data_IF_400744463865
#
_entry.id   IF_400744463865
#
_cell.length_a   1.000
_cell.length_b   1.000
_cell.length_c   1.000
_cell.angle_alpha   90.00
_cell.angle_beta   90.00
_cell.angle_gamma   90.00
#
_symmetry.space_group_name_H-M   'P 1'
#
loop_
_entity.id
_entity.type
_entity.pdbx_description
1 polymer ?
#
# COMPACT_ATOMS: atom_id res chain seq x y z
N UNK A 1 -23.58 24.90 -4.24
CA UNK A 1 -24.57 24.26 -4.20
C UNK A 1 -23.87 22.92 -3.19
N UNK A 2 -25.17 22.55 -1.93
CA UNK A 2 -24.80 21.75 -1.27
C UNK A 2 -24.30 20.40 -1.69
N UNK A 3 -23.03 19.53 -1.46
CA UNK A 3 -23.38 17.95 -2.50
C UNK A 3 -24.15 17.46 -1.75
N UNK A 4 -25.13 17.54 -0.89
CA UNK A 4 -26.04 16.34 -0.35
C UNK A 4 -27.35 17.15 -1.35
N UNK A 5 -27.64 18.33 -1.41
CA UNK A 5 -28.79 18.54 -2.69
C UNK A 5 -28.30 18.22 -3.86
N UNK A 6 -26.87 18.06 -4.47
CA UNK A 6 -26.67 17.79 -5.80
C UNK A 6 -27.08 16.34 -6.05
N UNK A 7 -26.40 15.40 -5.09
CA UNK A 7 -26.85 13.73 -4.76
C UNK A 7 -28.40 13.87 -4.97
N UNK A 8 -29.06 14.14 -3.83
CA UNK A 8 -30.12 14.33 -3.66
C UNK A 8 -31.19 14.32 -4.86
N UNK A 9 -31.14 15.81 -5.35
CA UNK A 9 -31.50 15.78 -7.02
C UNK A 9 -30.96 14.34 -8.32
N UNK A 10 -29.62 14.51 -7.97
CA UNK A 10 -29.19 13.38 -8.82
C UNK A 10 -29.89 11.95 -8.86
N UNK A 11 -30.32 11.70 -7.64
CA UNK A 11 -30.87 10.70 -6.93
C UNK A 11 -32.25 10.77 -7.66
N UNK A 12 -33.35 11.83 -7.19
CA UNK A 12 -34.20 11.55 -7.78
C UNK A 12 -35.05 11.90 -9.05
N UNK A 13 -34.15 12.20 -9.93
CA UNK A 13 -33.86 12.13 -11.46
C UNK A 13 -33.62 10.78 -11.66
N UNK A 14 -32.71 10.32 -11.33
CA UNK A 14 -32.20 8.48 -11.68
C UNK A 14 -33.36 7.62 -10.95
N UNK A 15 -34.14 8.26 -10.47
CA UNK A 15 -34.94 6.84 -9.65
C UNK A 15 -36.34 6.71 -10.48
N UNK A 16 -36.24 8.04 -11.52
CA UNK A 16 -37.10 7.96 -12.33
C UNK A 16 -37.04 6.76 -13.61
N UNK A 17 -37.46 5.79 -13.66
CA UNK A 17 -37.12 4.35 -14.23
C UNK A 17 -36.96 4.61 -16.41
N UNK A 18 -37.60 5.58 -16.68
CA UNK A 18 -37.42 5.99 -17.86
C UNK A 18 -35.92 6.80 -17.88
N UNK A 19 -35.89 8.01 -17.61
CA UNK A 19 -34.86 8.72 -17.02
C UNK A 19 -33.09 7.73 -17.46
N UNK A 20 -33.59 6.79 -16.35
CA UNK A 20 -32.23 5.78 -15.66
C UNK A 20 -32.38 5.26 -17.23
N UNK A 21 -33.07 4.48 -17.76
CA UNK A 21 -33.11 3.42 -18.99
C UNK A 21 -32.26 4.92 -20.10
N UNK A 22 -32.62 5.75 -20.48
CA UNK A 22 -32.12 6.94 -21.46
C UNK A 22 -30.80 6.92 -20.89
N UNK A 23 -30.23 6.93 -19.64
CA UNK A 23 -29.01 7.74 -19.50
C UNK A 23 -28.05 6.34 -19.77
N UNK A 24 -28.28 5.66 -19.28
CA UNK A 24 -27.95 4.24 -19.84
C UNK A 24 -28.01 4.01 -21.01
N UNK A 25 -28.55 3.88 -21.92
CA UNK A 25 -28.82 3.54 -22.78
C UNK A 25 -27.91 4.80 -23.70
N UNK A 26 -27.80 5.91 -23.39
CA UNK A 26 -26.82 7.00 -23.62
C UNK A 26 -25.69 6.71 -23.52
N UNK A 27 -25.55 6.51 -22.19
CA UNK A 27 -24.14 6.27 -21.96
C UNK A 27 -23.61 4.67 -22.88
N UNK A 28 -23.80 3.54 -23.27
CA UNK A 28 -23.73 2.25 -23.37
C UNK A 28 -23.65 2.96 -25.00
N UNK A 29 -24.03 3.56 -25.54
CA UNK A 29 -23.89 4.17 -27.21
C UNK A 29 -22.38 4.86 -27.23
N UNK A 30 -22.18 5.78 -26.21
CA UNK A 30 -21.42 6.81 -26.26
C UNK A 30 -20.33 5.88 -26.08
N UNK A 31 -19.74 5.05 -24.08
CA UNK A 31 -18.54 4.56 -24.49
C UNK A 31 -18.55 3.11 -25.70
N UNK A 32 -19.59 2.66 -26.48
CA UNK A 32 -19.29 1.17 -27.63
C UNK A 32 -18.29 2.57 -28.23
N UNK A 33 -18.83 3.79 -29.37
CA UNK A 33 -18.31 4.60 -29.98
C UNK A 33 -16.86 5.01 -29.33
N UNK A 34 -16.92 5.64 -28.44
CA UNK A 34 -15.21 5.72 -26.93
C UNK A 34 -14.47 4.79 -27.81
N UNK A 35 -14.78 3.38 -27.72
CA UNK A 35 -14.05 2.50 -27.47
C UNK A 35 -13.47 2.02 -28.65
N UNK A 36 -14.11 2.26 -29.90
CA UNK A 36 -13.65 1.92 -31.25
C UNK A 36 -12.34 2.22 -31.39
N UNK A 37 -11.94 3.53 -30.96
CA UNK A 37 -10.28 4.19 -31.01
C UNK A 37 -9.68 4.98 -29.80
N UNK A 38 -8.49 5.43 -30.04
CA UNK A 38 -7.98 6.11 -28.83
C UNK A 38 -8.38 7.46 -29.18
N UNK A 39 -8.35 7.75 -30.64
CA UNK A 39 -8.75 9.63 -31.31
C UNK A 39 -9.89 10.28 -30.52
N UNK A 40 -11.10 9.07 -30.64
CA UNK A 40 -12.47 9.21 -29.61
C UNK A 40 -12.10 9.32 -28.46
N UNK A 41 -11.82 8.39 -27.64
CA UNK A 41 -11.58 8.35 -26.04
C UNK A 41 -10.30 9.32 -25.53
N UNK A 42 -9.53 9.58 -26.08
CA UNK A 42 -8.70 10.76 -25.29
C UNK A 42 -8.89 11.93 -25.51
N UNK A 43 -9.65 12.27 -26.41
CA UNK A 43 -10.56 13.84 -25.98
C UNK A 43 -10.97 14.01 -25.32
N UNK A 44 -12.20 12.81 -25.34
CA UNK A 44 -13.45 12.92 -24.42
C UNK A 44 -12.91 12.99 -23.20
N UNK A 45 -12.07 12.05 -22.93
CA UNK A 45 -11.45 12.00 -21.22
C UNK A 45 -11.16 13.33 -20.90
N UNK A 46 -10.09 14.20 -22.12
CA UNK A 46 -9.36 15.23 -21.63
C UNK A 46 -10.33 16.45 -21.21
N UNK A 47 -10.95 16.52 -22.31
CA UNK A 47 -11.96 17.91 -22.50
C UNK A 47 -13.51 17.72 -21.58
N UNK A 48 -14.29 16.62 -21.92
CA UNK A 48 -15.17 16.85 -20.91
C UNK A 48 -15.32 15.67 -19.80
N UNK A 49 -14.95 14.90 -19.64
CA UNK A 49 -14.91 14.02 -18.18
C UNK A 49 -13.81 14.07 -17.19
N UNK A 50 -13.02 14.09 -17.81
CA UNK A 50 -12.15 15.10 -16.42
C UNK A 50 -11.45 13.71 -15.12
N UNK A 51 -12.16 12.80 -15.48
CA UNK A 51 -12.28 11.98 -14.11
C UNK A 51 -10.75 11.28 -14.09
N UNK A 52 -9.95 11.18 -15.07
CA UNK A 52 -8.85 11.21 -15.11
C UNK A 52 -7.43 12.47 -14.77
N UNK A 53 -8.18 13.43 -14.52
CA UNK A 53 -6.84 14.54 -14.22
C UNK A 53 -6.23 14.78 -13.05
N UNK A 54 -7.30 14.39 -12.20
CA UNK A 54 -6.42 14.17 -10.47
C UNK A 54 -5.64 12.83 -10.32
N UNK A 55 -5.50 12.20 -11.33
CA UNK A 55 -4.92 11.38 -11.19
C UNK A 55 -3.30 11.44 -12.21
N UNK A 56 -3.81 12.11 -12.87
CA UNK A 56 -2.72 12.46 -13.55
C UNK A 56 -1.84 13.51 -12.80
N UNK A 57 -2.69 14.44 -12.63
CA UNK A 57 -1.63 15.54 -11.74
C UNK A 57 -0.92 15.13 -10.02
N UNK A 58 -1.46 14.38 -9.77
CA UNK A 58 -1.04 12.98 -8.25
C UNK A 58 0.53 12.22 -8.76
N UNK A 59 0.48 12.28 -10.13
CA UNK A 59 1.68 11.61 -10.60
C UNK A 59 2.54 12.76 -11.00
N UNK A 60 2.06 13.24 -11.87
CA UNK A 60 3.62 14.63 -11.68
C UNK A 60 3.86 15.29 -10.88
N UNK A 61 2.88 15.27 -9.19
CA UNK A 61 3.55 16.20 -8.17
C UNK A 61 4.14 14.17 -7.75
N UNK A 62 3.82 13.45 -7.45
CA UNK A 62 4.11 12.49 -6.94
C UNK A 62 6.01 12.16 -8.08
N UNK A 63 5.73 12.16 -9.33
CA UNK A 63 7.68 12.01 -9.66
C UNK A 63 8.37 13.51 -9.25
N UNK A 64 7.82 14.73 -9.16
CA UNK A 64 8.38 15.62 -8.74
C UNK A 64 8.95 15.71 -7.29
N UNK A 65 8.30 15.61 -6.46
CA UNK A 65 8.48 15.17 -5.14
C UNK A 65 9.46 13.70 -4.85
N UNK A 66 9.70 12.90 -5.61
CA UNK A 66 10.25 11.79 -5.84
C UNK A 66 11.67 12.31 -6.02
N UNK A 67 11.68 13.25 -7.22
CA UNK A 67 12.80 13.71 -7.70
C UNK A 67 13.95 14.56 -6.52
N UNK A 68 12.84 15.04 -5.76
CA UNK A 68 13.48 15.82 -4.37
C UNK A 68 14.15 15.14 -3.33
N UNK A 69 13.32 14.36 -3.36
CA UNK A 69 13.44 13.29 -1.84
C UNK A 69 14.85 12.14 -2.56
N UNK A 70 15.32 12.20 -3.03
CA UNK A 70 16.40 11.30 -3.71
C UNK A 70 17.55 12.50 -3.19
N UNK A 71 17.70 13.65 -3.10
CA UNK A 71 18.00 14.58 -2.80
C UNK A 71 18.19 15.30 -1.08
N UNK A 72 17.38 14.74 -0.71
CA UNK A 72 16.97 15.20 0.92
C UNK A 72 17.47 14.02 1.73
N UNK A 73 17.49 14.48 3.19
CA UNK A 73 17.38 12.76 3.83
C UNK A 73 16.13 13.17 4.64
N UNK A 74 15.28 11.95 4.94
CA UNK A 74 14.31 11.89 5.28
C UNK A 74 14.41 10.41 6.41
N UNK A 75 13.42 10.13 7.27
CA UNK A 75 13.73 9.07 8.33
C UNK A 75 13.69 7.62 7.82
N UNK A 76 12.84 7.25 6.26
CA UNK A 76 12.97 6.80 5.65
C UNK A 76 13.18 7.08 4.40
N UNK A 77 14.64 6.07 3.12
CA UNK A 77 14.80 6.63 2.30
C UNK A 77 14.56 5.62 1.03
N UNK A 78 13.59 5.77 -0.15
CA UNK A 78 13.67 5.17 -0.67
C UNK A 78 14.49 4.54 -1.81
N UNK A 79 15.36 5.29 -2.07
CA UNK A 79 16.97 4.98 -2.70
C UNK A 79 17.62 3.53 -1.80
N UNK A 80 17.64 3.65 -0.43
CA UNK A 80 18.52 2.85 0.54
C UNK A 80 17.72 1.85 0.12
N UNK A 81 16.24 1.48 0.75
CA UNK A 81 15.49 0.55 0.85
C UNK A 81 15.37 0.12 -0.76
N UNK A 82 15.24 0.53 -1.83
CA UNK A 82 15.03 -0.06 -3.19
C UNK A 82 16.15 -0.70 -3.50
N UNK A 83 17.57 -0.01 -3.08
CA UNK A 83 18.90 -0.48 -3.59
C UNK A 83 19.59 -1.79 -3.03
N UNK A 84 19.74 -1.22 -1.36
CA UNK A 84 19.61 -2.44 -0.29
C UNK A 84 19.22 -3.47 -0.87
N UNK A 85 18.00 -3.35 -0.97
CA UNK A 85 16.98 -5.23 -1.11
C UNK A 85 16.98 -5.83 -2.95
N UNK A 86 17.96 -4.46 -3.75
CA UNK A 86 18.37 -5.04 -4.92
C UNK A 86 19.58 -5.87 -4.67
N UNK A 87 20.43 -5.36 -3.91
CA UNK A 87 21.69 -6.08 -2.90
C UNK A 87 21.69 -7.53 -2.66
N UNK A 88 20.91 -7.91 -2.03
CA UNK A 88 20.02 -8.90 -1.01
C UNK A 88 19.98 -10.19 -2.19
N UNK A 89 18.84 -9.47 -3.20
CA UNK A 89 18.51 -10.23 -4.33
C UNK A 89 20.02 -10.94 -4.70
N UNK A 90 20.60 -9.87 -5.31
CA UNK A 90 21.89 -10.29 -6.06
C UNK A 90 22.58 -11.26 -5.40
N UNK A 91 23.22 -11.13 -3.99
CA UNK A 91 23.55 -11.91 -3.09
C UNK A 91 23.03 -13.67 -2.98
N UNK A 92 21.66 -13.75 -3.26
CA UNK A 92 21.39 -14.95 -2.76
C UNK A 92 20.91 -15.69 -4.16
N UNK A 93 21.50 -15.36 -5.67
CA UNK A 93 21.21 -15.86 -6.74
C UNK A 93 22.63 -16.99 -6.50
N UNK A 94 21.84 -18.52 -7.45
CA UNK A 94 22.38 -19.42 -6.69
C UNK A 94 23.92 -19.39 -7.78
N UNK A 95 23.44 -18.93 -8.77
CA UNK A 95 24.58 -18.38 -10.14
C UNK A 95 25.21 -17.28 -10.14
N UNK A 96 25.48 -16.72 -8.19
CA UNK A 96 26.12 -15.65 -8.22
C UNK A 96 27.16 -14.91 -9.17
N UNK A 97 27.02 -13.73 -9.60
CA UNK A 97 28.47 -13.31 -9.99
C UNK A 97 29.42 -12.74 -9.19
N UNK A 98 30.75 -12.90 -9.44
CA UNK A 98 31.66 -12.03 -8.33
C UNK A 98 31.52 -10.99 -8.30
N UNK A 99 31.27 -10.31 -9.47
CA UNK A 99 30.69 -8.71 -9.60
C UNK A 99 29.52 -9.03 -10.30
N UNK A 100 28.88 -7.65 -9.38
CA UNK A 100 27.43 -7.51 -9.58
C UNK A 100 27.00 -6.16 -9.12
N UNK A 101 25.86 -5.31 -9.16
CA UNK A 101 25.59 -4.37 -8.86
C UNK A 101 26.40 -3.22 -9.44
N UNK A 102 26.58 -2.82 -10.19
CA UNK A 102 28.00 -1.94 -10.49
C UNK A 102 27.12 -0.48 -11.46
N UNK A 103 25.47 -1.16 -11.75
CA UNK A 103 24.87 0.29 -12.15
C UNK A 103 24.13 0.65 -11.30
N UNK A 104 24.05 0.75 -9.66
CA UNK A 104 23.65 1.22 -8.78
C UNK A 104 24.54 1.08 -7.36
N UNK A 105 25.82 0.20 -7.17
CA UNK A 105 26.39 0.64 -6.06
C UNK A 105 27.04 1.77 -5.60
N UNK A 106 27.31 2.97 -6.35
CA UNK A 106 27.82 4.01 -6.52
C UNK A 106 26.56 5.16 -5.51
N UNK A 107 25.53 5.07 -6.23
CA UNK A 107 24.41 5.70 -5.98
C UNK A 107 23.81 4.97 -4.25
N UNK A 108 24.15 3.66 -4.17
CA UNK A 108 23.43 3.51 -2.76
C UNK A 108 24.46 3.21 -1.95
N UNK A 109 26.05 3.70 -1.93
CA UNK A 109 27.06 4.03 -1.14
C UNK A 109 27.09 5.50 -0.51
N UNK A 110 26.73 5.97 -1.72
CA UNK A 110 26.67 8.14 -1.62
C UNK A 110 25.68 8.16 -1.05
N UNK A 111 24.18 7.61 -1.10
CA UNK A 111 23.11 8.24 -0.72
C UNK A 111 22.98 7.78 0.81
N UNK A 112 23.89 6.42 1.42
CA UNK A 112 23.95 5.90 2.60
C UNK A 112 24.22 6.84 3.12
N UNK A 113 26.07 7.16 2.90
CA UNK A 113 26.14 8.55 3.78
C UNK A 113 26.00 9.43 3.55
N UNK A 114 24.86 10.09 2.54
CA UNK A 114 24.09 11.59 2.91
C UNK A 114 23.70 11.09 4.02
N UNK A 115 22.81 10.15 3.58
CA UNK A 115 21.84 10.04 5.08
C UNK A 115 22.71 10.07 6.27
N UNK A 116 23.80 9.63 6.64
CA UNK A 116 24.26 9.68 7.45
C UNK A 116 25.49 11.29 8.07
N UNK A 117 25.56 11.72 7.04
CA UNK A 117 26.37 12.86 7.41
C UNK A 117 25.36 13.84 7.49
N UNK A 118 24.36 14.39 6.79
CA UNK A 118 23.50 15.46 6.24
C UNK A 118 21.96 15.19 7.39
N UNK A 119 21.88 14.26 8.13
CA UNK A 119 20.64 14.01 8.63
C UNK A 119 20.22 14.81 9.11
N UNK A 120 21.10 16.57 9.62
CA UNK A 120 20.44 17.77 10.07
C UNK A 120 19.12 17.96 11.42
N UNK A 121 19.57 16.75 12.16
CA UNK A 121 18.26 16.67 13.32
C UNK A 121 16.85 16.00 12.77
N UNK A 122 16.95 15.23 11.80
CA UNK A 122 15.89 14.62 11.24
C UNK A 122 16.23 13.17 11.93
N UNK A 123 14.98 12.46 12.28
CA UNK A 123 15.30 11.26 13.25
C UNK A 123 15.46 10.03 12.30
N UNK A 124 16.44 9.90 11.83
CA UNK A 124 16.21 8.00 11.05
C UNK A 124 15.69 7.06 11.51
N UNK A 125 15.29 6.29 10.68
CA UNK A 125 14.40 4.71 10.80
C UNK A 125 16.12 3.59 11.26
N UNK A 126 15.55 3.65 12.73
CA UNK A 126 17.39 2.59 13.03
C UNK A 126 17.18 1.59 12.29
N UNK A 127 16.17 0.96 11.69
CA UNK A 127 16.66 -0.45 11.30
C UNK A 127 16.69 -0.54 9.92
N UNK A 128 16.39 0.37 9.09
CA UNK A 128 16.65 0.71 7.97
C UNK A 128 18.29 1.04 7.90
N UNK A 129 19.07 1.52 8.45
CA UNK A 129 20.25 2.29 8.38
C UNK A 129 21.00 1.29 9.04
N UNK A 130 20.48 0.05 9.95
CA UNK A 130 21.30 -0.97 10.51
C UNK A 130 21.49 -2.06 9.28
N UNK A 131 19.72 -2.23 8.75
CA UNK A 131 19.91 -3.32 7.63
C UNK A 131 20.72 -2.78 6.46
N UNK A 132 20.84 -1.66 6.01
CA UNK A 132 21.83 -1.20 4.79
C UNK A 132 23.09 -1.12 5.00
N UNK A 133 23.65 -1.36 6.38
CA UNK A 133 24.92 -1.24 6.89
C UNK A 133 25.41 -3.13 6.93
N UNK A 134 24.13 -3.76 7.27
CA UNK A 134 24.41 -5.36 7.45
C UNK A 134 24.62 -5.58 6.25
N UNK A 135 23.80 -4.72 5.25
CA UNK A 135 23.46 -5.68 3.74
C UNK A 135 25.21 -4.93 3.01
N UNK A 136 25.20 -3.98 3.23
CA UNK A 136 26.37 -3.23 2.44
C UNK A 136 27.80 -4.08 3.03
N UNK A 137 27.98 -4.41 4.05
CA UNK A 137 29.30 -4.78 4.66
C UNK A 137 28.94 -6.58 4.40
N UNK A 138 28.21 -7.24 4.32
CA UNK A 138 28.02 -8.70 3.25
C UNK A 138 28.43 -8.64 2.03
N UNK A 139 27.73 -7.52 1.32
CA UNK A 139 28.05 -7.33 0.07
C UNK A 139 29.57 -7.13 0.01
N UNK A 140 30.37 -6.30 0.32
CA UNK A 140 31.80 -6.17 0.17
C UNK A 140 32.79 -7.06 0.95
N UNK A 141 32.10 -7.93 1.48
CA UNK A 141 33.05 -8.87 2.10
C UNK A 141 32.81 -10.32 1.04
N UNK A 142 31.33 -10.55 0.07
CA UNK A 142 31.71 -11.60 -1.11
C UNK A 142 31.78 -10.92 -2.26
N UNK A 143 31.95 -9.58 -2.72
CA UNK A 143 32.01 -9.55 -3.91
C UNK A 143 33.85 -9.10 -4.08
N UNK A 144 33.98 -9.38 -5.21
CA UNK A 144 35.68 -9.22 -5.88
C UNK A 144 36.03 -7.79 -5.85
N UNK A 145 37.12 -7.71 -4.39
CA UNK A 145 37.61 -6.32 -4.78
C UNK A 145 38.83 -5.17 -5.63
N UNK A 146 39.39 -6.29 -6.38
CA UNK A 146 40.21 -6.20 -8.08
C UNK A 146 39.10 -5.10 -9.05
N UNK A 147 37.90 -5.10 -8.69
CA UNK A 147 36.84 -4.29 -9.26
C UNK A 147 36.85 -2.97 -9.07
N UNK A 148 37.24 -2.09 -9.69
CA UNK A 148 37.89 -0.44 -9.36
C UNK A 148 36.63 0.33 -8.27
N UNK A 149 35.60 0.28 -9.13
CA UNK A 149 33.89 0.65 -8.64
C UNK A 149 33.78 -0.04 -7.33
N UNK A 150 33.92 -1.51 -7.09
CA UNK A 150 33.35 -1.94 -5.97
C UNK A 150 34.64 -1.64 -4.80
N UNK A 151 35.90 -1.55 -5.30
CA UNK A 151 37.08 -1.11 -4.32
C UNK A 151 37.00 0.30 -3.52
N UNK A 152 36.44 1.08 -4.22
CA UNK A 152 36.15 2.54 -3.99
C UNK A 152 35.01 3.10 -3.09
N UNK A 153 33.95 2.10 -3.65
CA UNK A 153 33.08 1.72 -3.16
C UNK A 153 32.73 1.70 -1.64
N UNK A 154 34.02 0.51 -1.57
CA UNK A 154 34.35 -0.42 0.05
C UNK A 154 35.06 0.98 0.74
N UNK A 155 35.93 1.50 0.36
CA UNK A 155 36.76 2.35 0.61
C UNK A 155 35.40 3.41 1.58
N UNK A 156 34.83 3.97 0.80
CA UNK A 156 34.03 5.16 1.36
C UNK A 156 32.90 4.74 2.31
N UNK A 157 32.29 2.86 2.13
CA UNK A 157 31.59 2.65 2.97
C UNK A 157 31.90 2.53 4.67
N UNK A 158 33.71 2.29 4.38
CA UNK A 158 34.48 1.97 5.62
C UNK A 158 34.68 3.07 6.43
N UNK A 159 35.00 4.12 6.35
CA UNK A 159 34.99 5.25 6.65
C UNK A 159 33.45 5.66 7.08
N UNK A 160 32.39 5.69 6.97
CA UNK A 160 31.03 5.94 7.58
C UNK A 160 31.22 5.20 8.66
N UNK A 161 30.20 6.07 9.99
CA UNK A 161 29.47 5.36 11.21
C UNK A 161 29.04 4.27 11.10
N UNK A 162 29.76 3.04 11.70
CA UNK A 162 29.16 2.23 12.20
C UNK A 162 26.82 2.72 12.86
N UNK A 163 26.22 2.09 12.67
CA UNK A 163 25.58 2.38 13.53
C UNK A 163 24.82 1.62 14.53
N UNK A 164 24.72 2.07 15.85
CA UNK A 164 24.57 1.73 17.03
C UNK A 164 23.59 0.52 16.99
N UNK A 165 23.93 -0.58 16.92
CA UNK A 165 23.11 -2.04 17.28
C UNK A 165 22.18 -2.01 18.70
N UNK A 166 20.90 -2.06 17.96
CA UNK A 166 20.04 -2.36 19.23
C UNK A 166 20.46 -3.84 20.04
N UNK A 167 20.47 -4.48 19.09
CA UNK A 167 21.27 -6.20 19.71
C UNK A 167 22.25 -6.28 18.44
N UNK A 168 23.32 -6.71 19.14
CA UNK A 168 24.36 -7.33 18.51
C UNK A 168 24.16 -8.34 17.47
N UNK A 169 23.13 -9.33 18.12
CA UNK A 169 22.76 -10.51 17.16
C UNK A 169 21.69 -10.91 16.03
N UNK A 170 20.95 -9.40 16.30
CA UNK A 170 20.44 -9.35 14.67
C UNK A 170 20.80 -8.87 13.66
N UNK A 171 21.30 -9.55 12.84
CA UNK A 171 22.13 -9.32 11.72
C UNK A 171 20.81 -8.93 10.27
N UNK A 172 20.62 -7.92 9.29
CA UNK A 172 19.46 -8.17 8.48
C UNK A 172 20.17 -8.20 7.40
N UNK A 173 21.11 -9.40 7.07
CA UNK A 173 21.20 -10.15 5.99
C UNK A 173 20.67 -11.23 5.61
N UNK A 174 20.65 -11.44 4.12
CA UNK A 174 20.35 -12.87 3.59
C UNK A 174 20.67 -13.69 4.25
N UNK A 175 19.70 -14.78 4.80
CA UNK A 175 19.86 -15.95 5.42
C UNK A 175 19.10 -17.03 4.49
N UNK A 176 19.37 -18.72 4.97
CA UNK A 176 19.37 -19.65 4.39
C UNK A 176 17.18 -19.84 4.79
N UNK A 177 17.01 -20.50 3.38
CA UNK A 177 15.37 -20.98 3.84
C UNK A 177 15.23 -22.20 5.04
N UNK A 178 16.32 -22.94 5.00
CA UNK A 178 16.07 -23.76 6.64
C UNK A 178 16.24 -22.99 7.69
N UNK A 179 16.16 -21.55 8.05
CA UNK A 179 15.84 -21.13 9.10
C UNK A 179 14.67 -20.79 9.26
N UNK A 180 13.86 -20.91 8.23
CA UNK A 180 12.58 -20.75 8.48
C UNK A 180 11.51 -21.72 9.21
N UNK A 181 12.26 -22.79 9.48
CA UNK A 181 11.51 -23.67 10.40
C UNK A 181 11.69 -23.02 11.48
N UNK A 182 12.05 -22.13 11.99
CA UNK A 182 12.06 -21.76 13.49
C UNK A 182 10.39 -21.19 13.67
N UNK A 183 9.69 -20.54 12.51
CA UNK A 183 8.32 -20.43 12.75
C UNK A 183 7.13 -21.67 12.76
N UNK A 184 6.42 -21.57 13.94
CA UNK A 184 5.00 -22.63 13.46
C UNK A 184 4.04 -22.27 12.35
N UNK A 185 4.27 -23.13 11.37
CA UNK A 185 3.10 -22.91 10.21
C UNK A 185 1.64 -23.82 10.78
N UNK A 186 0.69 -22.97 10.24
CA UNK A 186 -0.64 -23.53 11.04
C UNK A 186 -1.19 -23.94 9.75
N UNK A 187 -1.57 -25.39 10.24
CA UNK A 187 -2.22 -26.49 9.12
C UNK A 187 -3.00 -25.51 8.00
N UNK A 188 -3.62 -26.78 7.07
CA UNK A 188 -4.37 -25.78 6.09
C UNK A 188 -5.45 -25.64 6.67
N UNK A 189 -6.14 -26.41 7.60
CA UNK A 189 -7.71 -26.40 8.08
C UNK A 189 -7.73 -25.02 8.52
N UNK A 190 -6.38 -25.15 9.87
CA UNK A 190 -6.56 -23.79 10.47
C UNK A 190 -6.70 -22.69 9.75
N UNK A 191 -5.96 -22.68 8.76
CA UNK A 191 -5.89 -21.16 8.31
C UNK A 191 -7.18 -20.93 7.30
N UNK A 192 -7.97 -22.16 6.95
CA UNK A 192 -8.75 -21.94 5.77
C UNK A 192 -10.34 -21.54 6.56
N UNK A 193 -10.24 -22.12 8.20
CA UNK A 193 -11.09 -21.75 9.21
C UNK A 193 -11.01 -20.39 9.30
N UNK A 194 -9.84 -19.52 9.98
CA UNK A 194 -9.33 -18.20 9.92
C UNK A 194 -10.03 -17.90 8.60
N UNK A 195 -9.77 -17.97 7.40
CA UNK A 195 -10.24 -17.44 6.35
C UNK A 195 -12.00 -17.01 5.94
N UNK A 196 -12.35 -18.31 6.34
CA UNK A 196 -14.09 -18.29 6.57
C UNK A 196 -14.49 -17.68 7.34
N UNK A 197 -13.93 -17.79 8.62
CA UNK A 197 -14.75 -16.55 10.02
C UNK A 197 -14.13 -15.30 9.64
N UNK A 198 -13.17 -14.54 9.24
CA UNK A 198 -12.80 -13.67 8.81
C UNK A 198 -14.13 -13.22 7.91
N UNK A 199 -15.24 -12.43 8.28
CA UNK A 199 -16.52 -11.73 7.16
C UNK A 199 -16.34 -10.28 7.87
N UNK A 200 -16.98 -9.74 6.46
CA UNK A 200 -17.16 -8.17 6.62
C UNK A 200 -18.27 -7.98 7.81
N UNK A 201 -17.87 -7.71 9.43
CA UNK A 201 -18.99 -6.91 10.31
C UNK A 201 -19.18 -6.01 10.20
N UNK A 202 -20.14 -4.97 10.35
CA UNK A 202 -20.89 -3.93 10.37
C UNK A 202 -21.79 -3.43 11.83
N UNK A 203 -21.90 -4.37 12.42
CA UNK A 203 -22.61 -4.18 13.57
C UNK A 203 -21.45 -4.05 14.92
N UNK A 204 -21.18 -3.13 15.63
CA UNK A 204 -19.56 -3.67 16.85
C UNK A 204 -20.01 -3.23 17.56
N UNK A 205 -19.72 -3.75 18.90
CA UNK A 205 -20.31 -3.72 20.69
C UNK A 205 -19.88 -2.13 20.73
N UNK A 206 -20.24 -1.73 21.75
CA UNK A 206 -20.13 -0.45 22.12
C UNK A 206 -18.93 -0.62 23.00
N UNK A 207 -17.74 -0.83 22.76
CA UNK A 207 -16.29 -1.72 23.30
C UNK A 207 -15.06 -1.12 22.64
N UNK A 208 -14.67 -0.33 23.63
CA UNK A 208 -12.92 -0.06 22.61
C UNK A 208 -12.46 -0.87 22.33
N UNK A 209 -11.62 -0.62 21.00
CA UNK A 209 -10.88 -1.34 20.76
C UNK A 209 -9.28 -1.26 21.17
N UNK A 210 -8.43 -2.29 22.16
CA UNK A 210 -7.06 -2.19 22.58
C UNK A 210 -6.13 -1.23 21.27
N UNK A 211 -5.54 -0.63 21.75
CA UNK A 211 -4.22 -0.13 20.87
C UNK A 211 -3.50 -0.98 20.49
N UNK A 212 -2.89 -1.78 21.71
CA UNK A 212 -1.89 -2.69 21.37
C UNK A 212 -2.29 -3.97 20.70
N UNK A 213 -3.75 -4.48 20.60
CA UNK A 213 -3.57 -5.64 19.68
C UNK A 213 -3.80 -5.06 18.17
N UNK A 214 -4.15 -3.78 17.99
CA UNK A 214 -3.98 -2.86 16.67
C UNK A 214 -2.31 -3.01 16.50
N UNK A 215 -1.50 -2.58 17.28
CA UNK A 215 -0.02 -2.49 17.12
C UNK A 215 0.59 -3.85 16.87
N UNK A 216 -0.20 -4.89 17.53
CA UNK A 216 0.07 -6.39 17.29
C UNK A 216 -0.10 -7.03 15.57
N UNK A 217 -1.63 -6.37 15.28
CA UNK A 217 -1.94 -6.56 13.63
C UNK A 217 -1.07 -5.78 12.72
N UNK A 218 -0.49 -4.71 13.01
CA UNK A 218 0.50 -3.81 12.59
C UNK A 218 1.53 -4.71 12.28
N UNK A 219 2.07 -5.12 13.15
CA UNK A 219 3.26 -6.02 12.96
C UNK A 219 3.03 -7.41 12.34
N UNK A 220 1.97 -7.77 11.86
CA UNK A 220 1.92 -9.01 10.99
C UNK A 220 1.84 -8.44 9.77
N UNK A 221 0.75 -7.18 9.40
CA UNK A 221 0.93 -6.34 8.23
C UNK A 221 1.75 -5.76 7.72
N UNK A 222 3.06 -5.20 8.51
CA UNK A 222 4.35 -4.93 7.80
C UNK A 222 5.02 -6.20 7.57
N UNK A 223 5.03 -7.25 7.39
CA UNK A 223 5.75 -8.05 7.15
C UNK A 223 4.82 -8.54 5.73
N UNK A 224 3.94 -7.65 5.41
CA UNK A 224 3.73 -8.09 3.60
C UNK A 224 4.68 -7.56 2.85
N UNK A 225 4.54 -8.43 1.66
CA UNK A 225 5.66 -7.16 0.72
C UNK A 225 5.24 -6.73 -0.28
N UNK A 226 6.29 -5.96 -0.40
CA UNK A 226 6.17 -4.55 -1.24
C UNK A 226 7.16 -4.49 -2.16
N UNK A 227 6.95 -3.20 -3.02
CA UNK A 227 7.84 -3.30 -4.16
C UNK A 227 9.20 -2.60 -3.75
N UNK A 228 10.42 -3.45 -4.13
CA UNK A 228 11.52 -3.35 -3.68
C UNK A 228 11.75 -2.84 -2.17
N UNK A 229 10.72 -3.24 -1.10
CA UNK A 229 10.38 -3.36 -0.14
C UNK A 229 10.32 -1.69 0.65
N UNK A 230 9.54 -0.86 -0.44
CA UNK A 230 8.97 0.34 0.13
C UNK A 230 7.94 0.65 0.27
N UNK A 231 7.03 -0.32 1.05
CA UNK A 231 5.69 -0.13 2.17
C UNK A 231 5.31 1.54 1.41
N UNK A 232 5.09 2.39 0.95
CA UNK A 232 4.75 2.99 0.50
C UNK A 232 3.11 3.14 1.04
N UNK A 233 2.66 2.63 1.90
CA UNK A 233 1.24 2.89 2.38
C UNK A 233 1.84 3.47 4.69
N UNK A 234 0.56 4.08 4.47
CA UNK A 234 0.94 4.20 6.22
C UNK A 234 -1.00 4.12 6.32
N UNK A 235 -0.99 3.47 7.55
CA UNK A 235 -1.83 3.10 8.38
C UNK A 235 -2.41 4.54 9.87
N UNK A 236 -3.47 4.93 9.42
CA UNK A 236 -4.23 6.28 10.15
C UNK A 236 -4.88 5.92 10.99
N UNK A 237 -5.09 5.34 12.16
CA UNK A 237 -5.93 5.17 13.13
C UNK A 237 -6.99 5.94 13.93
N UNK A 238 -8.05 6.29 13.61
CA UNK A 238 -8.88 7.14 14.47
C UNK A 238 -9.98 5.61 15.64
N UNK A 239 -9.31 6.42 16.62
CA UNK A 239 -9.92 5.16 18.01
C UNK A 239 -10.87 6.45 18.69
N UNK A 240 -10.99 7.68 18.47
CA UNK A 240 -11.79 8.58 19.38
C UNK A 240 -13.33 8.19 18.53
N UNK A 241 -14.29 7.88 19.29
CA UNK A 241 -15.54 7.29 19.08
C UNK A 241 -16.40 8.85 17.57
N UNK A 242 -16.14 9.88 18.49
CA UNK A 242 -16.90 10.92 17.21
C UNK A 242 -16.09 11.19 15.97
N UNK A 243 -14.36 10.94 16.12
CA UNK A 243 -13.84 11.09 14.99
C UNK A 243 -13.95 9.94 13.96
N UNK A 244 -13.67 8.87 14.68
CA UNK A 244 -14.28 7.42 13.85
C UNK A 244 -15.54 7.27 12.74
N UNK A 245 -16.87 7.69 13.66
CA UNK A 245 -17.88 8.09 12.98
C UNK A 245 -17.78 8.93 11.70
N UNK A 246 -16.70 10.04 12.03
CA UNK A 246 -16.77 11.56 11.04
C UNK A 246 -16.16 10.77 9.82
N UNK A 247 -15.00 9.84 9.77
CA UNK A 247 -14.40 9.38 8.70
C UNK A 247 -14.74 8.30 8.13
N UNK A 248 -15.54 7.07 8.92
CA UNK A 248 -16.37 6.10 8.23
C UNK A 248 -17.43 6.43 7.71
N UNK A 249 -18.04 7.96 7.73
CA UNK A 249 -19.06 8.57 7.05
C UNK A 249 -18.68 8.94 6.20
N UNK A 250 -17.41 9.49 5.48
CA UNK A 250 -17.04 10.07 3.97
C UNK A 250 -17.03 9.13 2.71
N UNK A 251 -16.87 7.62 2.90
CA UNK A 251 -17.12 6.83 1.37
C UNK A 251 -18.39 6.59 1.23
N UNK A 252 -18.97 6.02 0.20
CA UNK A 252 -19.99 5.16 -0.63
C UNK A 252 -20.60 3.67 0.38
N UNK A 253 -21.54 3.77 1.05
CA UNK A 253 -22.37 2.18 1.28
C UNK A 253 -21.89 2.59 2.75
N UNK A 254 -21.32 3.60 3.54
CA UNK A 254 -20.87 3.28 4.87
C UNK A 254 -22.27 3.75 6.16
N UNK A 255 -23.10 4.48 5.35
CA UNK A 255 -24.57 5.54 5.93
C UNK A 255 -25.46 4.56 6.92
N UNK A 256 -25.62 3.32 6.47
CA UNK A 256 -26.12 2.03 7.53
C UNK A 256 -25.51 1.78 8.84
N UNK A 257 -24.60 2.06 8.92
CA UNK A 257 -23.74 1.46 9.96
C UNK A 257 -22.38 2.77 10.54
N UNK A 258 -22.06 3.68 9.81
CA UNK A 258 -21.09 4.62 10.04
C UNK A 258 -21.27 4.97 11.90
N UNK A 259 -22.31 4.97 12.10
CA UNK A 259 -22.73 5.25 13.48
C UNK A 259 -22.10 4.71 14.98
N UNK A 260 -21.78 3.41 14.49
CA UNK A 260 -21.95 2.26 15.47
C UNK A 260 -19.83 1.88 15.35
N UNK A 261 -19.51 2.91 14.40
CA UNK A 261 -18.10 2.09 14.45
C UNK A 261 -16.81 2.84 15.30
N UNK A 262 -16.50 1.70 16.18
CA UNK A 262 -15.60 2.57 17.33
C UNK A 262 -14.25 3.00 17.11
N UNK A 263 -13.65 2.04 15.98
CA UNK A 263 -12.52 2.49 15.03
C UNK A 263 -12.46 1.99 13.55
N UNK A 264 -11.71 4.01 13.19
CA UNK A 264 -11.74 4.15 11.62
C UNK A 264 -10.23 3.60 11.51
N UNK A 265 -10.01 2.80 10.51
CA UNK A 265 -8.61 3.02 9.77
C UNK A 265 -8.88 3.69 8.62
N UNK A 266 -7.85 4.74 7.85
CA UNK A 266 -7.40 4.68 6.38
C UNK A 266 -6.10 4.33 6.19
N UNK A 267 -5.89 3.89 4.93
CA UNK A 267 -5.14 3.28 4.61
C UNK A 267 -4.29 4.42 3.57
N UNK A 268 -3.58 4.63 4.05
CA UNK A 268 -3.05 5.99 2.74
C UNK A 268 -1.82 5.60 2.01
N UNK A 269 -1.80 5.71 0.93
CA UNK A 269 -0.50 5.24 -0.22
C UNK A 269 -0.09 6.45 -0.65
N UNK A 270 1.62 6.50 -0.23
CA UNK A 270 1.98 7.53 -1.25
C UNK A 270 2.96 7.32 -2.22
N UNK A 271 2.49 7.86 -3.42
CA UNK A 271 2.84 7.78 -4.80
C UNK A 271 4.27 8.29 -4.70
N UNK A 272 4.84 9.13 -4.26
CA UNK A 272 6.33 9.66 -4.31
C UNK A 272 7.36 8.71 -4.17
N UNK A 273 7.05 7.42 -3.19
CA UNK A 273 7.96 6.58 -3.40
C UNK A 273 8.40 5.61 -4.53
N UNK A 274 7.81 6.40 -5.88
CA UNK A 274 7.83 5.61 -7.23
C UNK A 274 8.19 6.83 -8.20
N UNK A 275 9.35 6.60 -9.17
CA UNK A 275 10.09 7.22 -9.93
C UNK A 275 9.49 7.17 -11.26
N UNK A 276 7.97 6.47 -11.42
CA UNK A 276 7.45 6.43 -12.86
C UNK A 276 6.04 6.13 -12.95
N UNK A 277 5.11 6.69 -14.22
CA UNK A 277 4.09 6.20 -14.33
C UNK A 277 3.62 4.82 -14.58
N UNK A 278 4.99 3.89 -15.10
CA UNK A 278 4.57 2.70 -14.97
C UNK A 278 4.20 2.07 -13.59
N UNK A 279 4.34 2.63 -12.36
CA UNK A 279 4.47 2.04 -11.11
C UNK A 279 3.11 2.45 -10.93
N UNK A 280 2.20 3.40 -11.00
CA UNK A 280 1.19 3.79 -10.75
C UNK A 280 -0.37 3.26 -9.74
N UNK A 281 -0.20 1.91 -9.88
CA UNK A 281 -0.89 0.94 -9.00
C UNK A 281 -0.50 0.33 -7.93
N UNK A 282 1.00 0.65 -8.04
CA UNK A 282 1.74 -0.51 -6.80
C UNK A 282 1.12 0.18 -5.24
N UNK A 283 1.31 1.64 -5.17
CA UNK A 283 0.67 1.74 -4.11
C UNK A 283 -1.06 1.04 -3.43
N UNK A 284 -1.22 0.69 -4.76
CA UNK A 284 -2.92 0.08 -4.03
C UNK A 284 -2.45 -1.75 -4.22
N UNK A 285 -1.70 -2.42 -4.44
CA UNK A 285 -1.15 -3.39 -4.83
C UNK A 285 -0.31 -3.46 -3.00
N UNK A 286 0.47 -3.09 -2.85
CA UNK A 286 1.29 -3.35 -1.77
C UNK A 286 0.40 -3.00 -0.46
N UNK A 287 -0.65 -1.28 -0.24
CA UNK A 287 -1.41 -2.00 0.77
C UNK A 287 -2.26 -3.08 0.90
N UNK A 288 -2.89 -3.01 -0.28
CA UNK A 288 -3.88 -4.57 -0.36
C UNK A 288 -3.41 -5.52 0.50
N UNK A 289 -1.94 -6.22 -0.19
CA UNK A 289 -1.49 -7.12 0.84
C UNK A 289 -1.28 -6.92 1.88
N UNK A 290 -0.92 -5.79 2.44
CA UNK A 290 -0.52 -5.73 4.06
C UNK A 290 -1.96 -5.41 4.59
N UNK A 291 -3.13 -4.75 4.03
CA UNK A 291 -4.21 -5.05 4.20
C UNK A 291 -4.92 -6.06 4.90
N UNK A 292 -4.82 -7.22 3.96
CA UNK A 292 -4.95 -8.65 4.37
C UNK A 292 -4.86 -9.06 5.31
N UNK A 293 -3.22 -9.17 5.47
CA UNK A 293 -2.42 -9.86 6.46
C UNK A 293 -3.07 -8.94 8.15
N UNK A 294 -3.48 -7.44 7.75
CA UNK A 294 -3.88 -6.72 8.94
C UNK A 294 -5.64 -7.35 9.71
N UNK A 295 -5.93 -7.57 8.90
CA UNK A 295 -7.66 -8.15 8.93
C UNK A 295 -7.37 -9.56 9.36
N UNK A 296 -6.46 -10.24 8.89
CA UNK A 296 -6.71 -11.98 9.75
C UNK A 296 -5.50 -11.52 10.96
N UNK A 297 -4.42 -10.55 11.20
CA UNK A 297 -4.23 -10.87 12.47
C UNK A 297 -5.28 -10.08 13.23
N UNK A 298 -6.05 -9.15 13.18
CA UNK A 298 -7.37 -8.37 14.18
C UNK A 298 -8.20 -9.70 14.35
N UNK A 299 -8.63 -11.09 13.45
CA UNK A 299 -9.59 -11.90 13.48
C UNK A 299 -8.38 -12.66 14.99
N UNK A 300 -7.55 -13.29 14.49
CA UNK A 300 -6.48 -14.05 15.69
C UNK A 300 -6.92 -13.45 17.28
N UNK A 301 -7.53 -12.02 17.22
CA UNK A 301 -7.23 -11.53 18.75
C UNK A 301 -8.66 -11.18 18.77
N UNK A 302 -9.67 -11.58 18.63
CA UNK A 302 -11.37 -11.44 18.52
C UNK A 302 -11.53 -10.14 18.04
N UNK A 303 -11.25 -9.54 17.49
CA UNK A 303 -11.52 -8.17 16.63
C UNK A 303 -12.27 -8.34 15.03
N UNK A 304 -13.45 -8.42 14.92
CA UNK A 304 -14.08 -8.04 13.51
C UNK A 304 -13.30 -6.75 12.77
N UNK A 305 -13.58 -6.99 11.36
CA UNK A 305 -13.66 -6.14 10.71
C UNK A 305 -14.25 -5.96 9.18
N UNK A 306 -14.35 -4.53 8.63
CA UNK A 306 -15.27 -4.11 7.28
C UNK A 306 -14.05 -3.42 6.29
N UNK A 307 -13.75 -3.90 5.15
CA UNK A 307 -12.91 -3.47 4.31
C UNK A 307 -14.24 -2.78 3.48
N UNK A 308 -13.90 -0.75 3.39
CA UNK A 308 -14.73 -0.20 2.47
C UNK A 308 -13.59 0.32 1.74
N UNK A 309 -14.05 0.01 0.38
CA UNK A 309 -13.81 0.43 -0.37
C UNK A 309 -13.41 1.56 -0.62
N UNK A 310 -12.20 1.91 -1.05
CA UNK A 310 -12.04 3.92 -1.54
C UNK A 310 -13.00 4.13 -2.88
N UNK A 311 -13.48 4.98 -3.01
CA UNK A 311 -14.30 5.17 -4.66
C UNK A 311 -13.43 6.20 -5.15
N UNK A 312 -12.57 6.32 -6.70
CA UNK A 312 -11.82 7.55 -6.76
C UNK A 312 -12.80 8.39 -7.58
N UNK A 313 -13.33 9.17 -6.63
CA UNK A 313 -14.44 10.02 -7.05
C UNK A 313 -14.02 11.74 -6.25
N UNK A 314 -14.11 12.64 -7.34
CA UNK A 314 -13.34 13.97 -6.66
C UNK A 314 -13.87 14.69 -5.38
N UNK A 315 -15.02 14.86 -5.18
CA UNK A 315 -15.60 14.93 -4.18
C UNK A 315 -15.32 14.78 -3.07
N UNK A 316 -15.05 13.38 -2.73
CA UNK A 316 -14.95 12.45 -1.61
C UNK A 316 -13.45 12.29 -1.44
N UNK A 317 -12.59 12.75 -2.66
CA UNK A 317 -11.01 12.82 -2.43
C UNK A 317 -10.64 14.12 -2.05
N UNK A 318 -11.51 15.14 -2.28
CA UNK A 318 -11.17 16.49 -1.79
C UNK A 318 -11.67 16.65 -0.74
N UNK A 319 -12.99 15.92 0.58
CA UNK A 319 -13.57 15.56 1.93
C UNK A 319 -12.21 14.56 2.33
N UNK A 320 -11.74 13.91 1.76
CA UNK A 320 -10.76 12.91 2.53
C UNK A 320 -9.70 14.03 2.95
N UNK A 321 -9.04 14.38 1.99
CA UNK A 321 -7.93 15.14 1.50
C UNK A 321 -8.01 16.49 2.79
N UNK A 322 -8.75 16.94 2.53
CA UNK A 322 -9.21 18.38 3.76
C UNK A 322 -8.83 17.48 5.13
N UNK A 323 -10.16 16.55 4.90
CA UNK A 323 -9.75 15.81 7.15
C UNK A 323 -8.83 15.02 7.53
N UNK A 324 -7.73 14.79 6.55
CA UNK A 324 -6.67 14.30 6.65
C UNK A 324 -5.46 15.14 6.53
N UNK A 325 -5.77 16.28 6.07
CA UNK A 325 -4.12 17.08 5.64
C UNK A 325 -3.37 16.36 4.32
N UNK A 326 -3.87 15.36 3.83
CA UNK A 326 -3.48 14.52 2.65
C UNK A 326 -2.39 15.57 1.63
N UNK A 327 -1.39 15.42 1.51
CA UNK A 327 -0.52 15.63 0.42
C UNK A 327 -1.35 15.31 -1.37
N UNK A 328 -1.11 16.21 -1.94
CA UNK A 328 -1.56 15.96 -3.51
C UNK A 328 -1.41 14.50 -4.18
N UNK A 329 0.12 13.93 -4.02
CA UNK A 329 0.35 12.51 -4.19
C UNK A 329 -0.07 11.65 -3.47
N UNK A 330 -0.84 11.64 -2.12
CA UNK A 330 -1.19 10.91 -0.95
C UNK A 330 -2.77 10.48 -1.56
N UNK A 331 -2.67 9.41 -1.23
CA UNK A 331 -3.93 8.64 -1.94
C UNK A 331 -4.79 7.85 -0.51
N UNK A 332 -6.11 7.76 -0.32
CA UNK A 332 -6.65 6.73 0.21
C UNK A 332 -6.88 5.94 -0.50
N UNK A 333 -6.28 4.85 -0.30
CA UNK A 333 -6.46 3.53 -0.79
C UNK A 333 -7.98 2.47 -0.19
N UNK A 334 -7.83 2.43 1.04
CA UNK A 334 -9.18 1.94 1.93
C UNK A 334 -9.24 2.11 3.20
N UNK A 335 -10.64 1.96 3.33
CA UNK A 335 -11.23 2.05 5.00
C UNK A 335 -10.95 0.83 5.67
N UNK A 336 -11.10 0.64 6.86
CA UNK A 336 -11.36 -0.51 8.01
C UNK A 336 -11.85 0.32 9.08
N UNK A 337 -13.31 -0.30 9.19
CA UNK A 337 -13.89 -0.18 10.17
C UNK A 337 -13.51 -1.61 10.84
N UNK A 338 -13.01 -1.25 12.46
CA UNK A 338 -12.70 -2.22 13.33
C UNK A 338 -12.99 -2.31 14.70
N UNK A 339 -13.86 -3.45 15.53
CA UNK A 339 -14.44 -3.40 16.73
C UNK A 339 -14.49 -4.60 17.12
N UNK A 340 -15.32 -5.26 17.94
CA UNK A 340 -15.98 -6.56 18.38
C UNK A 340 -17.23 -6.53 17.85
N UNK A 341 -17.88 -7.92 17.31
CA UNK A 341 -18.64 -7.66 16.60
C UNK A 341 -19.82 -8.14 17.36
N UNK A 342 -21.03 -7.26 17.38
CA UNK A 342 -22.14 -7.61 17.94
C UNK A 342 -22.55 -9.30 17.65
N UNK A 343 -23.00 -9.87 19.01
CA UNK A 343 -23.28 -11.19 19.04
C UNK A 343 -24.71 -11.26 18.09
N UNK A 344 -25.82 -10.26 18.18
CA UNK A 344 -26.64 -10.54 17.82
C UNK A 344 -26.68 -9.81 16.31
N UNK A 345 -25.35 -9.29 15.70
CA UNK A 345 -25.50 -8.97 14.35
C UNK A 345 -25.68 -9.73 13.21
N UNK A 346 -25.72 -9.38 12.37
CA UNK A 346 -26.58 -10.24 10.64
C UNK A 346 -24.93 -9.80 10.27
N UNK A 347 -24.62 -11.04 9.62
CA UNK A 347 -23.11 -11.24 8.86
C UNK A 347 -23.79 -11.30 7.26
N UNK A 348 -23.47 -10.49 6.54
CA UNK A 348 -23.96 -10.52 5.33
C UNK A 348 -23.16 -12.37 4.72
N UNK A 349 -23.77 -13.61 3.62
CA UNK A 349 -23.31 -14.92 3.38
C UNK A 349 -22.50 -14.19 2.11
N UNK A 350 -22.22 -13.46 1.61
CA UNK A 350 -21.39 -13.28 0.56
C UNK A 350 -20.86 -14.35 -0.43
N UNK A 351 -21.65 -15.35 -1.02
CA UNK A 351 -20.90 -17.00 -1.73
C UNK A 351 -19.87 -16.25 -2.55
N UNK A 352 -18.80 -16.97 -2.70
CA UNK A 352 -17.79 -17.03 -3.40
C UNK A 352 -18.27 -17.96 -4.89
N UNK A 353 -17.84 -17.44 -5.93
CA UNK A 353 -17.45 -17.85 -7.15
C UNK A 353 -17.01 -19.51 -7.03
N UNK A 354 -17.64 -20.49 -7.84
CA UNK A 354 -16.81 -21.68 -8.04
C UNK A 354 -15.28 -21.46 -8.27
N UNK A 355 -14.61 -22.54 -7.90
CA UNK A 355 -12.89 -22.59 -8.21
C UNK A 355 -12.43 -22.52 -9.86
N UNK A 356 -13.65 -22.74 -10.73
CA UNK A 356 -13.32 -22.82 -11.96
C UNK A 356 -13.09 -21.31 -13.02
N UNK A 357 -14.43 -20.77 -12.50
CA UNK A 357 -14.18 -19.14 -12.52
C UNK A 357 -12.98 -18.32 -12.14
N UNK A 358 -12.40 -18.47 -10.93
CA UNK A 358 -11.32 -17.74 -10.15
C UNK A 358 -10.04 -18.06 -10.50
N UNK A 359 -9.69 -19.30 -11.39
CA UNK A 359 -8.76 -20.16 -11.42
C UNK A 359 -8.83 -20.47 -13.41
N UNK A 360 -7.52 -20.90 -13.38
CA UNK A 360 -7.34 -21.87 -15.04
C UNK A 360 -6.29 -22.33 -14.47
N UNK A 361 -5.94 -23.40 -15.59
CA UNK A 361 -4.22 -23.83 -15.83
C UNK A 361 -3.81 -23.96 -17.46
N UNK A 362 -2.90 -23.44 -17.27
CA UNK A 362 -2.00 -23.32 -19.02
C UNK A 362 -3.45 -22.48 -19.96
N UNK A 363 -4.27 -21.72 -19.75
CA UNK A 363 -5.51 -21.22 -20.76
C UNK A 363 -4.59 -20.12 -21.41
N UNK A 364 -4.31 -20.09 -22.67
CA UNK A 364 -4.19 -18.44 -23.09
C UNK A 364 -5.15 -17.50 -23.34
N UNK A 365 -6.67 -18.09 -23.02
CA UNK A 365 -7.49 -17.42 -23.77
C UNK A 365 -7.55 -17.93 -24.88
N UNK A 366 -8.94 -17.07 -25.79
CA UNK A 366 -8.91 -16.69 -27.09
C UNK A 366 -8.60 -15.61 -27.55
N UNK A 367 -7.58 -15.62 -28.43
CA UNK A 367 -7.31 -13.90 -28.93
C UNK A 367 -8.52 -13.56 -29.92
N UNK A 368 -8.35 -12.35 -29.05
CA UNK A 368 -9.89 -11.62 -29.07
C UNK A 368 -9.44 -10.21 -30.30
N UNK A 369 -10.15 -10.71 -31.27
CA UNK A 369 -9.95 -9.74 -32.40
C UNK A 369 -10.27 -8.47 -32.54
#
# INVERSE_FOLDING_TARGET
MNLNKLKKIAKNILAVPFVRKFNNRFNSLLYRFLSVSKIFALPYHFIISHFFDREIFAFTKAISKYNRNVYAVHPSNVIIRRNIHRLEKGMIMENRRDVFALDYIEETVEKYAEVLEKSNGVELETGEIQWAYDVLSEYFRITDSSQPLIARMKARFEELPQPTLQDPKDKFVPYPSSQRSQYKIPSYEEFLSLSKRRRSVRWFQEKAVPREDVDKAMQAAALAPSACNRQPFQYRIFDDPQLAKEIAAIPFGTGGYSDNVPMTVVVVGDLSNYFSSRDRHTIYIDASLSVMAFMYALETMGLSSVAINWPDFGLLEKKMKKKLNLKTYERPIILLAVGYAKDDGMIPCSKKKPLDELRSYNNLGEASN
#
